data_IF_631704033406
#
_entry.id   IF_631704033406
#
_cell.length_a   1.000
_cell.length_b   1.000
_cell.length_c   1.000
_cell.angle_alpha   90.00
_cell.angle_beta   90.00
_cell.angle_gamma   90.00
#
_symmetry.space_group_name_H-M   'P 1'
#
loop_
_entity.id
_entity.type
_entity.pdbx_description
1 polymer ?
#
# COMPACT_ATOMS: atom_id res chain seq x y z
N UNK A 1 71.73 -10.56 4.29
CA UNK A 1 71.44 -11.67 3.38
C UNK A 1 70.84 -12.51 4.68
N UNK A 2 69.35 -12.06 4.21
CA UNK A 2 67.82 -13.10 3.79
C UNK A 2 66.58 -12.92 4.31
N UNK A 3 66.15 -12.55 2.71
CA UNK A 3 64.76 -12.64 2.45
C UNK A 3 64.20 -13.24 2.75
N UNK A 4 62.83 -13.04 3.39
CA UNK A 4 61.56 -14.14 3.74
C UNK A 4 60.27 -12.93 4.15
N UNK A 5 59.38 -12.73 3.28
CA UNK A 5 58.15 -12.58 4.16
C UNK A 5 57.57 -12.05 2.94
N UNK A 6 56.00 -13.34 2.72
CA UNK A 6 55.02 -13.45 2.76
C UNK A 6 53.84 -12.58 1.26
N UNK A 7 53.61 -13.47 0.26
CA UNK A 7 52.85 -13.74 -0.35
C UNK A 7 51.23 -12.98 0.49
N UNK A 8 50.93 -11.68 -0.14
CA UNK A 8 49.44 -11.19 -0.23
C UNK A 8 49.04 -10.50 -1.26
N UNK A 9 48.59 -11.38 -2.48
CA UNK A 9 48.38 -10.72 -3.43
C UNK A 9 46.15 -10.57 -3.27
N UNK A 10 45.86 -9.57 -3.42
CA UNK A 10 44.31 -9.43 -4.10
C UNK A 10 44.13 -8.25 -4.14
N UNK A 11 43.44 -8.10 -5.71
CA UNK A 11 43.14 -7.14 -6.10
C UNK A 11 42.00 -6.19 -6.09
N UNK A 12 42.68 -4.89 -6.32
CA UNK A 12 41.83 -3.56 -5.95
C UNK A 12 40.35 -3.65 -6.64
N UNK A 13 39.52 -3.07 -5.56
CA UNK A 13 38.13 -2.81 -5.64
C UNK A 13 38.09 -1.29 -6.30
N UNK A 14 37.67 -0.82 -6.96
CA UNK A 14 36.98 0.18 -7.70
C UNK A 14 35.86 0.56 -7.26
N UNK A 15 35.65 1.48 -5.58
CA UNK A 15 34.52 1.69 -5.76
C UNK A 15 33.88 2.88 -6.79
N UNK A 16 33.08 2.89 -7.75
CA UNK A 16 32.26 3.80 -8.14
C UNK A 16 31.49 4.96 -7.44
N UNK A 17 31.56 6.10 -7.26
CA UNK A 17 30.96 6.96 -6.24
C UNK A 17 29.59 7.42 -7.30
N UNK A 18 28.91 6.62 -7.15
CA UNK A 18 27.48 6.67 -7.52
C UNK A 18 27.32 7.82 -6.46
N UNK A 19 26.82 8.83 -7.63
CA UNK A 19 26.38 9.71 -6.98
C UNK A 19 24.66 10.10 -5.89
N UNK A 20 24.96 9.90 -5.13
CA UNK A 20 24.14 10.11 -3.79
C UNK A 20 22.71 11.12 -4.13
N UNK A 21 21.94 11.02 -5.08
CA UNK A 21 21.03 11.84 -5.13
C UNK A 21 20.03 11.75 -4.29
N UNK A 22 20.65 13.17 -3.53
CA UNK A 22 20.11 13.51 -2.36
C UNK A 22 18.35 13.53 -2.37
N UNK A 23 17.53 12.54 -1.69
CA UNK A 23 15.98 12.32 -1.72
C UNK A 23 15.90 13.75 -0.36
N UNK A 24 15.20 14.74 -1.34
CA UNK A 24 14.64 15.64 -0.43
C UNK A 24 14.42 15.39 0.73
N UNK A 25 13.45 15.56 2.01
CA UNK A 25 12.83 15.53 2.85
C UNK A 25 10.86 15.44 1.61
N UNK A 26 10.12 14.46 1.51
CA UNK A 26 8.68 14.42 1.09
C UNK A 26 7.83 15.57 2.28
N UNK A 27 8.09 16.49 1.08
CA UNK A 27 7.02 17.52 1.81
C UNK A 27 5.50 17.46 1.31
N UNK A 28 4.90 16.76 2.59
CA UNK A 28 3.44 16.67 2.42
C UNK A 28 2.46 17.54 2.56
N UNK A 29 2.22 18.46 1.10
CA UNK A 29 1.30 19.59 0.49
C UNK A 29 0.02 18.76 1.60
N UNK A 30 -0.67 20.02 2.47
CA UNK A 30 -1.94 19.54 3.08
C UNK A 30 -3.21 19.43 1.73
N UNK A 31 -3.02 17.93 1.38
CA UNK A 31 -4.06 17.41 0.53
C UNK A 31 -5.27 17.21 1.63
N UNK A 32 -6.55 17.81 1.66
CA UNK A 32 -7.70 17.73 2.49
C UNK A 32 -8.62 16.51 1.95
N UNK A 33 -8.64 15.95 2.64
CA UNK A 33 -9.31 14.66 2.80
C UNK A 33 -10.78 15.22 2.03
N UNK A 34 -11.45 14.32 0.84
CA UNK A 34 -12.59 14.76 0.02
C UNK A 34 -13.93 14.14 1.16
N UNK A 35 -14.89 14.53 0.78
CA UNK A 35 -15.91 14.04 1.49
C UNK A 35 -16.30 13.16 1.12
N UNK A 36 -16.22 11.87 0.05
CA UNK A 36 -15.93 10.76 0.17
C UNK A 36 -15.15 10.28 0.46
N UNK A 37 -13.96 10.34 1.00
CA UNK A 37 -12.53 9.80 1.47
C UNK A 37 -13.05 9.95 3.19
N UNK A 38 -13.98 10.92 3.88
CA UNK A 38 -14.43 11.10 5.33
C UNK A 38 -15.44 10.25 5.07
N UNK A 39 -16.45 10.06 4.83
CA UNK A 39 -17.63 8.93 5.05
C UNK A 39 -17.38 7.11 4.75
N UNK A 40 -16.12 7.23 3.81
CA UNK A 40 -15.87 5.97 3.90
C UNK A 40 -14.73 5.83 4.76
N UNK A 41 -14.00 6.40 5.81
CA UNK A 41 -12.93 6.64 6.74
C UNK A 41 -14.18 6.26 7.93
N UNK A 42 -15.01 7.41 8.41
CA UNK A 42 -15.82 7.05 9.05
C UNK A 42 -16.67 5.68 9.53
N UNK A 43 -16.78 5.11 8.26
CA UNK A 43 -17.55 3.60 8.25
C UNK A 43 -16.17 2.39 8.64
N UNK A 44 -15.07 2.74 8.36
CA UNK A 44 -13.55 1.78 8.09
C UNK A 44 -12.89 1.78 9.51
N UNK A 45 -12.62 2.68 10.05
CA UNK A 45 -11.85 3.07 10.87
C UNK A 45 -12.20 2.45 12.03
N UNK A 46 -11.00 1.91 13.30
CA UNK A 46 -11.37 0.99 13.85
C UNK A 46 -12.22 -0.86 13.76
N UNK A 47 -12.54 -0.77 12.73
CA UNK A 47 -13.34 -2.46 12.04
C UNK A 47 -12.34 -2.72 10.85
N UNK A 48 -11.54 -2.46 10.46
CA UNK A 48 -10.87 -2.75 9.34
C UNK A 48 -9.17 -2.34 9.94
N UNK A 49 -7.99 -3.51 9.47
CA UNK A 49 -6.94 -2.79 10.44
C UNK A 49 -6.16 -2.13 9.39
N UNK A 50 -5.24 -1.12 9.53
CA UNK A 50 -4.52 0.15 8.97
C UNK A 50 -4.92 1.29 9.22
N UNK A 51 -3.72 2.09 9.14
CA UNK A 51 -4.02 3.90 8.91
C UNK A 51 -4.87 4.07 7.88
N UNK A 52 -5.45 5.41 8.09
CA UNK A 52 -6.23 5.86 7.11
C UNK A 52 -5.94 6.34 5.22
N UNK A 53 -4.61 6.14 5.33
CA UNK A 53 -4.19 6.24 3.79
C UNK A 53 -4.12 4.47 3.42
N UNK A 54 -3.84 3.03 4.32
CA UNK A 54 -4.41 1.87 3.92
C UNK A 54 -5.58 1.91 3.53
N UNK A 55 -6.22 2.27 4.47
CA UNK A 55 -7.98 2.45 4.23
C UNK A 55 -7.91 2.97 3.29
N UNK A 56 -7.83 4.49 2.73
CA UNK A 56 -8.33 4.77 1.48
C UNK A 56 -7.95 4.11 0.34
N UNK A 57 -6.49 3.58 0.47
CA UNK A 57 -6.05 2.66 -0.73
C UNK A 57 -7.17 1.36 -0.97
N UNK A 58 -7.37 0.53 0.22
CA UNK A 58 -7.82 -0.78 -0.27
C UNK A 58 -9.73 -0.22 -1.26
N UNK A 59 -9.82 0.88 -0.44
CA UNK A 59 -11.27 1.48 -0.69
C UNK A 59 -11.31 1.89 -1.94
N UNK A 60 -10.33 2.68 -2.86
CA UNK A 60 -9.89 2.93 -4.21
C UNK A 60 -9.71 1.81 -4.91
N UNK A 61 -8.68 0.82 -4.72
CA UNK A 61 -8.53 -0.61 -4.70
C UNK A 61 -9.82 -1.99 -5.08
N UNK A 62 -10.48 -2.05 -4.03
CA UNK A 62 -12.34 -2.36 -4.19
C UNK A 62 -13.15 -2.04 -5.09
N UNK A 63 -13.13 -0.44 -5.28
CA UNK A 63 -13.80 0.14 -6.78
C UNK A 63 -13.36 0.04 -8.02
N UNK A 64 -12.37 -0.31 -8.25
CA UNK A 64 -11.22 -0.70 -9.38
C UNK A 64 -11.57 -2.29 -9.72
N UNK A 65 -11.64 -3.12 -8.60
CA UNK A 65 -11.87 -4.59 -8.93
C UNK A 65 -13.33 -4.26 -9.29
N UNK A 66 -14.44 -3.58 -8.42
CA UNK A 66 -15.62 -3.92 -8.72
C UNK A 66 -16.47 -3.63 -10.31
N UNK A 67 -15.53 -2.53 -10.53
CA UNK A 67 -15.66 -1.41 -12.29
C UNK A 67 -14.84 -2.33 -13.08
N UNK A 68 -14.20 -3.28 -12.81
CA UNK A 68 -13.26 -4.20 -13.93
C UNK A 68 -14.40 -5.65 -13.95
N UNK A 69 -15.28 -5.80 -13.14
CA UNK A 69 -16.17 -7.14 -13.37
C UNK A 69 -16.06 -8.32 -12.06
N UNK A 70 -15.32 -7.67 -11.10
CA UNK A 70 -15.11 -8.91 -10.32
C UNK A 70 -16.39 -8.45 -9.56
N UNK A 71 -17.05 -9.71 -8.95
CA UNK A 71 -18.04 -9.96 -7.72
C UNK A 71 -17.68 -9.32 -6.67
N UNK A 72 -18.83 -9.15 -6.00
CA UNK A 72 -18.10 -8.03 -4.75
C UNK A 72 -18.18 -9.61 -3.27
N UNK A 73 -18.30 -10.42 -3.72
CA UNK A 73 -17.92 -11.86 -3.17
C UNK A 73 -16.42 -11.92 -3.40
N UNK A 74 -15.79 -12.48 -4.74
CA UNK A 74 -14.55 -12.46 -5.18
C UNK A 74 -13.54 -11.20 -4.35
N UNK A 75 -13.57 -9.90 -4.64
CA UNK A 75 -13.50 -8.51 -4.00
C UNK A 75 -13.30 -8.65 -2.52
N UNK A 76 -13.95 -9.33 -1.72
CA UNK A 76 -14.39 -9.53 -0.49
C UNK A 76 -13.03 -10.47 0.23
N UNK A 77 -13.12 -11.72 -0.55
CA UNK A 77 -11.97 -12.70 -0.54
C UNK A 77 -10.73 -12.30 -0.45
N UNK A 78 -10.46 -11.63 -1.41
CA UNK A 78 -9.13 -10.75 -1.83
C UNK A 78 -8.55 -9.72 -0.80
N UNK A 79 -9.69 -8.77 -0.08
CA UNK A 79 -9.02 -7.46 0.82
C UNK A 79 -9.08 -8.87 1.85
N UNK A 80 -9.74 -9.85 2.66
CA UNK A 80 -9.65 -10.49 3.89
C UNK A 80 -8.19 -10.86 3.14
N UNK A 81 -7.78 -11.81 2.62
CA UNK A 81 -6.32 -12.83 1.99
C UNK A 81 -5.38 -11.17 2.37
N UNK A 82 -5.26 -10.43 1.27
CA UNK A 82 -4.94 -9.27 1.06
C UNK A 82 -4.34 -8.66 2.11
N UNK A 83 -5.41 -8.04 3.41
CA UNK A 83 -4.43 -7.48 4.55
C UNK A 83 -5.11 -8.65 5.82
N UNK A 84 -4.76 -9.46 5.75
CA UNK A 84 -5.28 -10.36 7.18
C UNK A 84 -6.39 -9.75 7.90
N UNK A 85 -7.90 -9.82 7.07
CA UNK A 85 -8.68 -9.32 7.78
C UNK A 85 -9.43 -10.59 8.47
N UNK A 86 -10.78 -10.08 8.97
CA UNK A 86 -11.62 -11.34 9.09
C UNK A 86 -12.82 -11.29 7.73
N UNK A 87 -13.36 -12.26 7.31
CA UNK A 87 -14.43 -12.01 5.90
C UNK A 87 -15.40 -10.62 6.10
N UNK A 88 -15.80 -10.29 7.47
CA UNK A 88 -17.11 -9.70 7.96
C UNK A 88 -16.07 -8.35 7.89
N UNK A 89 -15.15 -7.76 8.27
CA UNK A 89 -14.12 -6.80 8.33
C UNK A 89 -14.07 -6.51 6.77
N UNK A 90 -13.93 -7.66 6.06
CA UNK A 90 -13.37 -7.31 4.41
C UNK A 90 -15.03 -7.09 3.58
N UNK A 91 -15.73 -7.72 4.16
CA UNK A 91 -17.48 -7.16 3.79
C UNK A 91 -17.31 -5.60 4.04
N UNK A 92 -17.57 -5.37 5.29
CA UNK A 92 -17.92 -4.11 5.65
C UNK A 92 -16.67 -3.11 4.88
N UNK A 93 -15.77 -3.18 4.34
CA UNK A 93 -14.92 -2.34 3.31
C UNK A 93 -15.86 -2.21 2.20
N UNK A 94 -15.74 -3.80 1.71
CA UNK A 94 -16.40 -3.58 0.36
C UNK A 94 -17.91 -2.23 0.26
N UNK A 95 -18.41 -2.70 1.21
CA UNK A 95 -19.80 -2.33 1.28
C UNK A 95 -19.93 -0.76 1.57
N UNK A 96 -18.58 -0.03 2.71
CA UNK A 96 -18.68 1.20 2.58
C UNK A 96 -18.05 1.87 1.61
N UNK A 97 -16.61 1.42 0.47
CA UNK A 97 -16.21 1.67 -0.72
C UNK A 97 -17.76 1.83 -1.73
N UNK A 98 -18.28 0.67 -1.92
CA UNK A 98 -19.61 0.97 -2.69
C UNK A 98 -20.75 2.00 -2.43
N UNK A 99 -20.45 2.50 -1.09
CA UNK A 99 -21.23 3.22 -0.46
C UNK A 99 -21.37 4.82 -0.91
N UNK A 100 -19.71 4.94 -0.37
CA UNK A 100 -19.31 5.81 -0.16
C UNK A 100 -18.27 6.51 -1.80
N UNK A 101 -17.15 5.81 -2.49
CA UNK A 101 -16.21 6.17 -3.15
C UNK A 101 -16.95 5.45 -4.51
N UNK A 102 -17.80 3.96 -4.98
CA UNK A 102 -17.83 3.80 -5.83
C UNK A 102 -19.32 3.31 -6.13
N UNK A 103 -20.73 4.32 -5.90
CA UNK A 103 -21.89 4.15 -6.03
C UNK A 103 -22.11 3.60 -7.32
N UNK A 104 -21.79 3.87 -8.47
CA UNK A 104 -22.09 3.25 -9.26
C UNK A 104 -21.29 2.01 -9.90
N UNK A 105 -20.99 0.73 -8.84
CA UNK A 105 -19.80 -0.29 -8.91
C UNK A 105 -21.19 -1.19 -8.83
N UNK A 106 -20.83 -2.85 -9.79
CA UNK A 106 -21.79 -3.53 -10.31
C UNK A 106 -21.55 -4.50 -8.77
N UNK A 107 -22.57 -5.39 -8.56
CA UNK A 107 -22.39 -6.01 -7.26
C UNK A 107 -22.30 -7.67 -7.57
#
# INVERSE_FOLDING_TARGET
MLLVHKRGALIATVIGAGVLFGAGPAAAWPIPYTSEDIRYLEATRGNFPGDDDQLLLAGKQVCRQLYTGQSAGAVTDQVAAQYGASPEQAALVVRAARSAMCTQAPG
#
